data_IF_406237010211
#
_entry.id   IF_406237010211
#
_cell.length_a   1.000
_cell.length_b   1.000
_cell.length_c   1.000
_cell.angle_alpha   90.00
_cell.angle_beta   90.00
_cell.angle_gamma   90.00
#
_symmetry.space_group_name_H-M   'P 1'
#
loop_
_entity.id
_entity.type
_entity.pdbx_description
1 polymer ?
#
# COMPACT_ATOMS: atom_id res chain seq x y z
N UNK A 1 2.64 -6.34 1.81
CA UNK A 1 1.40 -5.82 1.25
C UNK A 1 2.27 -5.50 -0.48
N UNK A 2 1.57 -6.33 -1.37
CA UNK A 2 1.95 -5.95 -2.57
C UNK A 2 0.95 -6.67 -3.66
N UNK A 3 -0.43 -7.26 -3.29
CA UNK A 3 -0.99 -8.16 -4.26
C UNK A 3 -2.08 -7.38 -5.26
N UNK A 4 -1.36 -7.07 -6.68
CA UNK A 4 -2.37 -6.56 -7.79
C UNK A 4 -2.23 -7.11 -8.76
N UNK A 5 -1.19 -8.39 -8.66
CA UNK A 5 -0.76 -8.58 -10.40
C UNK A 5 -1.67 -9.83 -11.18
N UNK A 6 -1.57 -10.71 -10.05
CA UNK A 6 -1.67 -12.20 -10.80
C UNK A 6 -3.46 -12.12 -10.65
N UNK A 7 -4.11 -12.19 -10.22
CA UNK A 7 -5.64 -11.89 -10.68
C UNK A 7 -6.06 -11.49 -11.78
N UNK A 8 -5.60 -10.53 -12.37
CA UNK A 8 -6.52 -9.72 -13.60
C UNK A 8 -5.37 -10.64 -14.47
N UNK A 9 -4.18 -11.03 -14.63
CA UNK A 9 -4.12 -11.59 -16.05
C UNK A 9 -4.99 -13.33 -15.68
N UNK A 10 -5.18 -13.34 -14.80
CA UNK A 10 -6.53 -14.60 -14.83
C UNK A 10 -7.04 -14.79 -15.15
N UNK A 11 -8.19 -13.56 -15.22
CA UNK A 11 -9.23 -13.46 -15.77
C UNK A 11 -9.41 -12.61 -17.10
N UNK A 12 -8.52 -12.58 -17.77
CA UNK A 12 -8.17 -11.94 -19.48
C UNK A 12 -7.65 -13.72 -19.91
N UNK A 13 -7.12 -14.64 -19.08
CA UNK A 13 -6.70 -15.85 -19.85
C UNK A 13 -8.27 -16.76 -19.79
N UNK A 14 -8.75 -16.21 -18.91
CA UNK A 14 -10.36 -17.05 -18.67
C UNK A 14 -10.92 -16.58 -19.29
N UNK A 15 -11.43 -15.33 -19.49
CA UNK A 15 -12.42 -14.94 -21.05
C UNK A 15 -11.97 -15.07 -22.16
N UNK A 16 -10.35 -14.97 -22.42
CA UNK A 16 -10.15 -15.68 -24.05
C UNK A 16 -10.32 -17.20 -24.22
N UNK A 17 -10.03 -17.97 -23.09
CA UNK A 17 -9.94 -19.02 -23.07
C UNK A 17 -12.09 -19.57 -23.39
N UNK A 18 -12.37 -18.99 -22.81
CA UNK A 18 -14.26 -19.24 -22.92
C UNK A 18 -14.55 -18.47 -24.34
N UNK A 19 -14.08 -17.27 -24.80
CA UNK A 19 -14.86 -16.92 -26.10
C UNK A 19 -14.14 -17.56 -27.44
N UNK A 20 -13.10 -18.27 -27.30
CA UNK A 20 -12.93 -19.14 -27.89
C UNK A 20 -13.38 -20.81 -27.96
N UNK A 21 -14.04 -21.32 -26.90
CA UNK A 21 -15.01 -22.24 -26.76
C UNK A 21 -15.77 -22.22 -27.37
N UNK A 22 -16.55 -20.79 -27.69
CA UNK A 22 -18.01 -20.32 -28.01
C UNK A 22 -18.31 -20.54 -29.54
N UNK A 23 -16.85 -20.49 -30.10
CA UNK A 23 -16.96 -20.29 -31.85
C UNK A 23 -17.36 -22.01 -32.08
N UNK A 24 -17.21 -22.69 -31.65
CA UNK A 24 -16.85 -24.21 -32.38
C UNK A 24 -18.24 -24.94 -32.29
N UNK A 25 -19.05 -24.86 -31.95
CA UNK A 25 -20.32 -25.55 -32.04
C UNK A 25 -21.74 -24.99 -33.34
N UNK A 26 -21.77 -25.90 -33.71
CA UNK A 26 -22.57 -25.09 -34.91
C UNK A 26 -24.69 -25.74 -34.44
N UNK A 27 -24.20 -26.29 -33.66
CA UNK A 27 -26.19 -26.81 -32.44
C UNK A 27 -26.21 -26.48 -31.36
N UNK A 28 -27.21 -25.44 -31.12
CA UNK A 28 -27.21 -25.02 -29.81
C UNK A 28 -27.30 -25.52 -28.86
N UNK A 29 -27.85 -27.18 -28.59
CA UNK A 29 -27.74 -27.62 -27.73
C UNK A 29 -26.61 -28.68 -27.15
N UNK A 30 -25.71 -29.17 -28.13
CA UNK A 30 -24.61 -29.30 -27.95
C UNK A 30 -23.23 -28.00 -27.45
N UNK A 31 -23.76 -27.06 -28.11
CA UNK A 31 -23.30 -25.62 -27.53
C UNK A 31 -23.03 -25.25 -25.82
N UNK A 32 -24.59 -25.67 -25.27
CA UNK A 32 -24.67 -25.41 -23.98
C UNK A 32 -24.09 -26.32 -23.12
N UNK A 33 -24.08 -27.85 -23.74
CA UNK A 33 -23.67 -28.66 -22.94
C UNK A 33 -21.71 -28.34 -22.55
N UNK A 34 -21.32 -28.08 -23.59
CA UNK A 34 -19.69 -27.71 -24.15
C UNK A 34 -19.50 -26.30 -23.16
N UNK A 35 -20.29 -25.37 -23.25
CA UNK A 35 -20.55 -24.52 -22.03
C UNK A 35 -20.20 -24.94 -20.59
N UNK A 36 -21.51 -25.59 -20.34
CA UNK A 36 -21.78 -25.95 -18.78
C UNK A 36 -20.58 -26.80 -18.50
N UNK A 37 -19.81 -27.73 -19.13
CA UNK A 37 -18.87 -28.60 -19.01
C UNK A 37 -17.56 -27.88 -18.91
N UNK A 38 -17.66 -26.98 -19.55
CA UNK A 38 -16.21 -25.77 -19.85
C UNK A 38 -16.30 -25.03 -18.82
N UNK A 39 -17.73 -24.16 -18.18
CA UNK A 39 -17.23 -23.58 -17.18
C UNK A 39 -16.70 -24.66 -15.59
N UNK A 40 -17.66 -25.32 -15.53
CA UNK A 40 -17.25 -26.46 -14.53
C UNK A 40 -15.63 -26.93 -14.48
N UNK A 41 -15.18 -27.28 -15.44
CA UNK A 41 -13.57 -27.67 -15.82
C UNK A 41 -12.91 -26.54 -15.16
N UNK A 42 -13.12 -24.60 -15.85
CA UNK A 42 -12.64 -23.86 -15.76
C UNK A 42 -12.71 -23.81 -14.56
N UNK A 43 -13.68 -23.66 -13.95
CA UNK A 43 -13.97 -23.47 -12.14
C UNK A 43 -13.19 -24.26 -11.39
N UNK A 44 -13.27 -25.56 -11.13
CA UNK A 44 -12.22 -26.24 -10.96
C UNK A 44 -10.85 -26.10 -10.88
N UNK A 45 -10.76 -26.03 -12.28
CA UNK A 45 -9.17 -25.34 -12.43
C UNK A 45 -8.54 -24.21 -11.82
N UNK A 46 -9.50 -22.98 -11.46
CA UNK A 46 -8.76 -21.65 -11.25
C UNK A 46 -8.92 -22.04 -9.72
N UNK A 47 -9.93 -23.17 -8.63
CA UNK A 47 -10.21 -23.34 -7.59
C UNK A 47 -8.50 -23.87 -7.59
N UNK A 48 -8.31 -24.70 -8.12
CA UNK A 48 -6.84 -25.60 -7.65
C UNK A 48 -5.70 -24.41 -8.06
N UNK A 49 -5.89 -24.02 -9.03
CA UNK A 49 -5.09 -22.85 -8.98
C UNK A 49 -4.36 -22.25 -8.02
N UNK A 50 -5.54 -21.66 -7.33
CA UNK A 50 -5.58 -20.69 -5.92
C UNK A 50 -5.29 -21.53 -4.60
N UNK A 51 -5.86 -22.50 -4.67
CA UNK A 51 -5.68 -23.52 -3.75
C UNK A 51 -3.63 -24.28 -3.77
N UNK A 52 -3.43 -24.31 -4.65
CA UNK A 52 -1.76 -24.36 -5.00
C UNK A 52 -1.30 -23.09 -4.71
N UNK A 53 -1.22 -22.12 -5.20
CA UNK A 53 -0.64 -20.71 -5.35
C UNK A 53 -0.72 -20.58 -3.70
N UNK A 54 -1.83 -20.31 -3.28
CA UNK A 54 -2.36 -20.17 -1.35
C UNK A 54 -1.10 -21.15 -0.68
N UNK A 55 -0.67 -22.85 -1.06
CA UNK A 55 -0.50 -23.30 0.16
C UNK A 55 1.35 -22.85 -0.49
N UNK A 56 1.65 -22.60 -1.82
CA UNK A 56 2.97 -22.56 -2.10
C UNK A 56 3.68 -21.27 -1.43
N UNK A 57 2.52 -19.95 -1.59
CA UNK A 57 3.02 -18.58 -0.89
C UNK A 57 3.40 -18.80 0.85
N UNK A 58 2.74 -18.95 1.05
CA UNK A 58 2.29 -19.63 2.70
C UNK A 58 3.60 -19.81 3.11
N UNK A 59 4.03 -20.95 2.81
CA UNK A 59 5.43 -21.26 3.20
C UNK A 59 6.93 -20.92 2.51
N UNK A 60 6.48 -20.08 1.31
CA UNK A 60 7.66 -19.40 0.98
C UNK A 60 7.66 -18.43 1.91
N UNK A 61 6.11 -17.66 2.19
CA UNK A 61 6.69 -16.24 3.08
C UNK A 61 6.88 -16.88 4.53
N UNK A 62 7.24 -17.95 5.08
CA UNK A 62 7.43 -18.67 6.46
C UNK A 62 8.86 -18.80 6.43
N UNK A 63 9.17 -19.53 5.39
CA UNK A 63 10.63 -19.80 5.31
C UNK A 63 11.68 -18.65 5.51
N UNK A 64 10.89 -17.66 4.72
CA UNK A 64 11.85 -16.08 4.76
C UNK A 64 11.42 -15.76 5.88
N UNK A 65 10.22 -15.57 6.34
CA UNK A 65 10.20 -14.75 7.69
C UNK A 65 11.41 -15.43 8.75
N UNK A 66 11.14 -16.78 8.76
CA UNK A 66 12.11 -17.77 9.52
C UNK A 66 13.74 -17.03 9.20
N UNK A 67 13.86 -16.75 8.16
CA UNK A 67 15.70 -16.82 7.85
C UNK A 67 15.77 -14.87 8.10
N UNK A 68 14.86 -14.08 8.40
CA UNK A 68 15.03 -12.82 8.64
C UNK A 68 15.31 -12.99 10.14
N UNK A 69 14.04 -13.62 10.94
CA UNK A 69 14.25 -13.53 12.57
C UNK A 69 15.69 -14.17 13.12
N UNK A 70 15.99 -15.20 12.18
CA UNK A 70 17.53 -15.86 12.22
C UNK A 70 18.82 -14.80 11.74
N UNK A 71 18.17 -14.18 10.44
CA UNK A 71 19.82 -13.23 10.53
C UNK A 71 19.34 -11.92 11.62
N UNK A 72 18.42 -11.43 12.29
CA UNK A 72 17.92 -10.26 13.27
C UNK A 72 19.02 -10.91 14.60
N UNK A 73 18.95 -11.74 14.93
CA UNK A 73 19.28 -12.10 16.22
C UNK A 73 21.07 -12.26 16.07
N UNK A 74 21.02 -13.41 14.88
CA UNK A 74 22.91 -12.98 14.63
C UNK A 74 23.41 -11.83 14.12
N UNK A 75 22.85 -10.68 13.75
CA UNK A 75 23.40 -9.29 13.81
C UNK A 75 22.47 -8.37 14.29
N UNK A 76 22.24 -8.77 15.46
CA UNK A 76 22.16 -7.85 17.16
C UNK A 76 23.66 -7.84 17.11
N UNK A 77 24.24 -6.21 17.10
CA UNK A 77 25.12 -5.38 17.30
C UNK A 77 25.05 -5.79 18.97
N UNK A 78 26.15 -5.65 19.57
CA UNK A 78 25.99 -5.74 21.14
C UNK A 78 25.75 -4.42 21.36
N UNK A 79 25.10 -3.77 21.90
CA UNK A 79 24.91 -2.29 22.84
C UNK A 79 24.19 -1.34 22.16
N UNK A 80 23.41 -0.58 22.40
CA UNK A 80 22.62 0.71 22.31
C UNK A 80 21.58 0.79 22.74
N UNK A 81 21.42 1.48 23.53
CA UNK A 81 20.22 2.00 24.23
C UNK A 81 19.32 3.32 22.90
N UNK A 82 18.25 2.71 22.62
CA UNK A 82 17.39 3.63 22.34
C UNK A 82 17.64 5.25 22.21
N UNK A 83 18.30 5.99 23.14
CA UNK A 83 18.22 6.96 23.64
C UNK A 83 19.55 7.54 22.95
N UNK A 84 20.82 6.63 22.45
CA UNK A 84 21.95 7.28 21.35
C UNK A 84 21.35 7.47 19.92
N UNK A 85 20.08 7.09 19.61
CA UNK A 85 19.67 7.45 18.04
C UNK A 85 18.92 8.94 18.12
N UNK A 86 19.03 9.51 18.86
CA UNK A 86 18.80 10.85 19.25
C UNK A 86 19.29 11.79 18.96
N UNK A 87 20.54 11.39 19.02
CA UNK A 87 21.61 12.58 19.37
C UNK A 87 22.51 12.76 18.55
N UNK A 88 22.63 12.26 17.18
CA UNK A 88 23.46 12.31 16.31
C UNK A 88 22.97 13.15 15.23
N UNK A 89 21.60 13.86 15.16
CA UNK A 89 21.11 14.56 14.40
C UNK A 89 20.89 16.62 14.39
N UNK A 90 21.92 16.62 15.54
CA UNK A 90 21.92 18.40 15.67
C UNK A 90 22.17 18.64 14.42
N UNK A 91 22.29 19.36 13.22
CA UNK A 91 22.80 20.91 12.97
C UNK A 91 22.17 21.69 13.44
N UNK A 92 23.67 22.39 13.74
CA UNK A 92 24.19 23.70 14.90
C UNK A 92 23.87 24.66 13.48
N UNK A 93 22.79 25.69 14.09
CA UNK A 93 22.56 27.21 13.63
C UNK A 93 22.09 27.57 12.39
N UNK A 94 21.61 29.14 11.98
CA UNK A 94 21.75 30.10 13.39
C UNK A 94 19.90 30.69 13.32
N UNK A 95 20.38 31.64 13.99
CA UNK A 95 19.13 32.41 14.96
C UNK A 95 18.78 33.74 13.93
N UNK A 96 17.24 33.63 14.02
CA UNK A 96 16.44 34.74 13.56
C UNK A 96 15.47 35.45 14.29
N UNK A 97 16.04 36.37 15.79
CA UNK A 97 15.02 37.10 16.49
C UNK A 97 13.90 37.61 15.22
N UNK A 98 12.48 37.25 15.01
CA UNK A 98 11.29 38.09 14.91
C UNK A 98 10.48 37.40 15.69
N UNK A 99 10.17 38.33 16.91
CA UNK A 99 8.97 38.68 17.91
C UNK A 99 7.89 38.53 16.97
N UNK A 100 7.33 37.39 16.70
CA UNK A 100 5.78 37.36 16.03
C UNK A 100 4.69 38.04 17.10
N UNK A 101 4.03 38.96 16.47
CA UNK A 101 3.01 39.28 17.54
C UNK A 101 1.64 38.20 16.97
N UNK A 102 1.20 37.92 18.39
CA UNK A 102 -0.21 36.83 18.39
C UNK A 102 -1.49 37.58 17.88
N UNK A 103 -2.02 36.68 16.82
CA UNK A 103 -3.37 37.06 16.93
C UNK A 103 -4.06 37.29 17.98
N UNK A 104 -4.61 38.43 18.31
CA UNK A 104 -5.90 38.65 19.53
C UNK A 104 -6.88 37.80 19.22
N UNK A 105 -7.63 37.45 18.13
CA UNK A 105 -8.26 36.32 18.13
C UNK A 105 -8.82 35.08 18.21
N UNK A 106 -7.93 34.63 17.74
CA UNK A 106 -7.09 33.28 17.62
C UNK A 106 -5.95 32.64 18.02
N UNK A 107 -5.32 33.59 18.62
CA UNK A 107 -3.98 33.54 19.50
C UNK A 107 -2.95 33.22 18.09
N UNK A 108 -3.32 32.47 16.89
CA UNK A 108 -2.17 32.37 16.42
C UNK A 108 -0.80 33.44 16.10
N UNK A 109 0.35 32.52 15.86
CA UNK A 109 1.45 33.43 15.60
C UNK A 109 1.68 34.38 14.34
N UNK A 110 1.51 35.23 14.33
CA UNK A 110 1.39 36.16 12.80
C UNK A 110 2.52 37.14 12.65
N UNK A 111 3.33 37.02 11.35
CA UNK A 111 4.31 37.87 10.94
C UNK A 111 4.05 39.31 10.89
N UNK A 112 5.21 40.05 11.62
CA UNK A 112 5.31 41.55 11.83
C UNK A 112 4.82 42.27 10.15
N UNK A 113 4.15 42.95 10.21
CA UNK A 113 3.31 43.80 9.13
C UNK A 113 2.33 43.43 8.25
N UNK A 114 2.01 42.28 8.73
CA UNK A 114 0.43 41.64 7.93
C UNK A 114 -0.53 42.38 8.54
N UNK A 115 -1.72 43.14 7.72
CA UNK A 115 -2.60 43.44 7.72
C UNK A 115 -3.99 42.44 8.12
N UNK A 116 -3.97 41.29 7.59
CA UNK A 116 -4.47 40.60 8.29
C UNK A 116 -4.37 38.94 8.31
N UNK A 117 -4.94 38.18 9.73
CA UNK A 117 -4.16 37.28 10.49
C UNK A 117 -4.82 35.83 9.17
N UNK A 118 -3.29 35.32 8.77
CA UNK A 118 -3.50 34.08 7.82
C UNK A 118 -4.30 32.76 7.67
N UNK A 119 -4.50 33.05 9.46
CA UNK A 119 -5.34 31.73 10.06
C UNK A 119 -6.79 31.59 10.19
N UNK A 120 -7.42 33.12 10.64
CA UNK A 120 -8.74 33.28 10.78
C UNK A 120 -9.30 34.58 10.23
N UNK A 121 -8.97 35.17 9.29
CA UNK A 121 -8.82 36.37 8.45
C UNK A 121 -9.23 37.69 9.14
N UNK A 122 -8.91 37.55 10.50
CA UNK A 122 -9.04 38.90 11.14
C UNK A 122 -8.22 39.82 11.14
N UNK A 123 -8.92 41.24 11.09
CA UNK A 123 -8.12 42.57 10.94
C UNK A 123 -6.83 42.57 11.87
N UNK A 124 -5.19 42.86 11.89
CA UNK A 124 -4.40 43.34 12.73
C UNK A 124 -4.16 44.62 12.89
N UNK A 125 -5.13 45.36 13.36
CA UNK A 125 -5.15 46.76 13.79
C UNK A 125 -3.37 46.95 13.82
N UNK A 126 -2.55 48.07 13.75
CA UNK A 126 -1.02 48.59 13.59
C UNK A 126 -1.36 49.43 14.39
N UNK A 127 -1.34 49.29 15.74
CA UNK A 127 -1.14 50.10 16.69
C UNK A 127 0.41 50.50 17.34
#
# INVERSE_FOLDING_TARGET
>A
MRSRTYAYNGIILGILFGMAAGAYTESIPIGVIVAILGSVVCFLVIRFLENMLGKGIDKATDAVANQFAKRSQKNEPASGNLADRFQASVPSQPTATQAGAFCTKCGAAVKPGSAFCTKCGAELKKN
#
